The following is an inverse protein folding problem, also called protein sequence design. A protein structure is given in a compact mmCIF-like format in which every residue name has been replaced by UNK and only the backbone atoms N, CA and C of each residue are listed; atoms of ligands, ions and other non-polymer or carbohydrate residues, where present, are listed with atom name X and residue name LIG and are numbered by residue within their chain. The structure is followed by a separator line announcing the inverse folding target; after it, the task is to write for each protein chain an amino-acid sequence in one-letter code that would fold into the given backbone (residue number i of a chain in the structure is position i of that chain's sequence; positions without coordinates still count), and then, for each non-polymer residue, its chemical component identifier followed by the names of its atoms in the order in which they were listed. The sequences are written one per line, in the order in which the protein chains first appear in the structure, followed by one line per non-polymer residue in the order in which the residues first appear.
data_IF_591181419793
#
_entry.id   IF_591181419793
#
_cell.length_a   1.000
_cell.length_b   1.000
_cell.length_c   1.000
_cell.angle_alpha   90.00
_cell.angle_beta   90.00
_cell.angle_gamma   90.00
#
_symmetry.space_group_name_H-M   'P 1'
#
loop_
_entity.id
_entity.type
_entity.pdbx_description
1 polymer ?
#
# COMPACT_ATOMS: atom_id res chain seq x y z
N UNK A 1 -4.07 26.03 10.52
CA UNK A 1 -3.24 25.03 10.70
C UNK A 1 -3.84 23.48 10.36
N UNK A 2 -4.78 23.04 9.79
CA UNK A 2 -5.06 22.15 9.48
C UNK A 2 -5.00 21.70 7.98
N UNK A 3 -4.72 22.66 7.31
CA UNK A 3 -4.79 23.00 5.80
C UNK A 3 -3.38 23.22 5.33
N UNK A 4 -2.46 22.95 6.81
CA UNK A 4 -0.94 23.61 6.04
C UNK A 4 -0.24 21.66 5.92
N UNK A 5 -1.44 20.97 6.54
CA UNK A 5 -0.79 19.63 6.56
C UNK A 5 -1.52 18.65 5.79
N UNK A 6 -2.14 19.34 4.50
CA UNK A 6 -2.89 18.20 3.72
C UNK A 6 -2.25 17.47 3.67
N UNK A 7 -1.04 17.03 2.87
CA UNK A 7 -0.90 16.18 2.76
C UNK A 7 -0.53 14.63 4.01
N UNK A 8 0.07 15.29 4.73
CA UNK A 8 0.07 14.67 6.15
C UNK A 8 -1.29 13.91 6.54
N UNK A 9 -2.39 15.08 6.69
CA UNK A 9 -3.44 15.03 7.04
C UNK A 9 -4.36 13.60 6.54
N UNK A 10 -4.17 13.25 5.15
CA UNK A 10 -4.51 12.51 4.63
C UNK A 10 -4.12 10.85 5.41
N UNK A 11 -2.93 11.14 5.12
CA UNK A 11 -2.34 9.64 5.93
C UNK A 11 -2.88 9.54 7.55
N UNK A 12 -2.62 10.87 8.40
CA UNK A 12 -3.71 10.60 9.85
C UNK A 12 -4.96 10.29 9.79
N UNK A 13 -5.91 10.63 8.58
CA UNK A 13 -7.13 10.12 8.27
C UNK A 13 -7.40 8.64 8.10
N UNK A 14 -6.18 8.50 7.25
CA UNK A 14 -6.08 6.83 7.16
C UNK A 14 -5.69 6.21 8.42
N UNK A 15 -4.87 6.75 8.95
CA UNK A 15 -4.99 6.04 10.36
C UNK A 15 -5.61 5.86 11.33
N UNK A 16 -6.83 6.55 11.18
CA UNK A 16 -8.00 6.18 11.66
C UNK A 16 -8.66 5.13 11.81
N UNK A 17 -8.35 4.36 9.89
CA UNK A 17 -8.77 3.75 9.90
C UNK A 17 -8.27 2.25 9.60
N UNK A 18 -7.07 2.44 9.83
CA UNK A 18 -5.89 1.36 9.60
C UNK A 18 -5.08 1.08 10.45
N UNK A 19 -4.87 -0.45 10.83
CA UNK A 19 -3.76 -0.05 12.17
C UNK A 19 -2.33 -0.11 11.40
N UNK A 20 -1.74 -0.37 12.52
CA UNK A 20 -0.30 -0.64 12.48
C UNK A 20 0.39 -1.25 10.93
N UNK A 21 0.10 -2.56 11.49
CA UNK A 21 0.33 -3.07 10.22
C UNK A 21 -0.15 -2.75 8.39
N UNK A 22 -1.26 -2.73 8.60
CA UNK A 22 -1.69 -1.55 6.89
C UNK A 22 -1.07 -0.92 7.15
N UNK A 23 -0.85 0.25 7.86
CA UNK A 23 -0.14 1.46 7.42
C UNK A 23 1.56 0.54 7.32
N UNK A 24 1.94 -0.14 7.14
CA UNK A 24 3.40 -0.65 6.91
C UNK A 24 3.06 -1.68 5.68
N UNK A 25 2.03 -1.97 5.57
CA UNK A 25 2.20 -2.48 4.00
C UNK A 25 1.57 -1.33 2.73
N UNK A 26 1.13 -0.20 3.09
CA UNK A 26 1.20 0.51 2.11
C UNK A 26 2.42 1.39 1.97
N UNK A 27 3.00 1.88 3.31
CA UNK A 27 4.53 2.51 3.26
C UNK A 27 5.74 1.72 2.26
N UNK A 28 5.50 0.01 2.84
CA UNK A 28 6.35 -0.92 2.16
C UNK A 28 5.63 -0.87 0.76
N UNK A 29 4.86 -0.89 0.34
CA UNK A 29 3.78 -0.86 -1.37
C UNK A 29 4.59 0.74 -1.84
N UNK A 30 4.81 1.54 -1.03
CA UNK A 30 5.04 2.87 -2.04
C UNK A 30 6.59 3.06 -2.34
N UNK A 31 6.85 2.70 -1.35
CA UNK A 31 8.46 2.40 -1.06
C UNK A 31 9.52 1.63 -2.30
N UNK A 32 9.16 0.33 -2.30
CA UNK A 32 9.63 -0.65 -2.58
C UNK A 32 8.61 -1.65 -4.21
N UNK A 33 7.21 -1.62 -4.28
CA UNK A 33 6.55 -2.18 -4.46
C UNK A 33 6.94 -1.51 -6.27
N UNK A 34 6.49 -0.35 -6.27
CA UNK A 34 6.61 0.58 -7.76
C UNK A 34 7.52 0.17 -8.10
N UNK A 35 9.17 -0.22 -7.63
CA UNK A 35 10.15 -0.55 -8.06
C UNK A 35 10.71 -1.52 -7.92
N UNK A 36 9.91 -2.61 -7.78
CA UNK A 36 9.83 -4.74 -8.03
C UNK A 36 11.00 -4.95 -7.06
N UNK A 37 10.92 -4.31 -6.00
CA UNK A 37 11.55 -4.88 -4.76
C UNK A 37 11.11 -5.52 -3.73
N UNK A 38 9.88 -6.05 -3.68
CA UNK A 38 8.84 -6.81 -3.28
C UNK A 38 9.56 -8.10 -2.67
N UNK A 39 9.37 -9.33 -3.14
CA UNK A 39 10.74 -10.28 -3.33
C UNK A 39 11.98 -9.76 -2.36
N UNK A 40 12.76 -9.50 -2.86
CA UNK A 40 13.91 -9.01 -1.86
C UNK A 40 13.69 -8.22 -0.56
N UNK A 41 12.68 -7.47 -0.29
CA UNK A 41 12.37 -6.66 0.87
C UNK A 41 11.65 -7.09 1.92
N UNK A 42 10.37 -7.90 1.42
CA UNK A 42 9.33 -8.13 2.45
C UNK A 42 9.40 -8.58 3.33
N UNK A 43 10.69 -9.32 3.46
CA UNK A 43 10.54 -10.59 4.46
C UNK A 43 11.48 -9.55 5.90
N UNK A 44 12.07 -8.80 5.44
CA UNK A 44 13.40 -7.81 5.97
C UNK A 44 12.60 -6.59 6.45
N UNK A 45 11.72 -6.22 5.99
CA UNK A 45 10.96 -4.91 6.07
C UNK A 45 9.42 -4.98 6.90
N UNK A 46 9.11 -6.45 6.79
CA UNK A 46 7.74 -6.39 7.02
C UNK A 46 7.72 -7.46 7.81
N UNK A 47 8.30 -8.75 7.31
CA UNK A 47 8.45 -9.57 8.80
C UNK A 47 7.70 -11.08 8.37
N UNK A 48 7.07 -10.41 7.04
CA UNK A 48 6.12 -12.03 6.79
C UNK A 48 6.58 -11.99 4.83
N UNK A 49 5.66 -13.06 4.69
CA UNK A 49 5.69 -13.89 3.44
C UNK A 49 5.13 -12.81 2.60
N UNK A 50 5.69 -13.07 0.89
CA UNK A 50 5.56 -12.08 -0.32
C UNK A 50 4.11 -12.95 -0.21
N UNK A 51 3.33 -13.63 -0.17
CA UNK A 51 1.93 -14.27 -0.40
C UNK A 51 1.18 -13.44 0.94
N UNK A 52 1.42 -13.64 2.04
CA UNK A 52 0.73 -12.59 2.88
C UNK A 52 0.46 -11.48 2.59
N UNK A 53 2.01 -10.72 2.15
CA UNK A 53 1.94 -9.13 1.25
C UNK A 53 0.85 -8.92 0.85
N UNK A 54 1.05 -9.96 -0.36
CA UNK A 54 -0.29 -9.73 -1.14
C UNK A 54 -1.85 -9.61 -0.81
N UNK A 55 -1.89 -10.78 0.09
CA UNK A 55 -3.36 -10.62 0.41
C UNK A 55 -3.27 -9.19 1.13
N UNK A 56 -2.75 -9.26 2.02
CA UNK A 56 -3.32 -7.64 2.92
C UNK A 56 -3.51 -6.45 1.55
N UNK A 57 -2.13 -6.57 1.03
CA UNK A 57 -2.18 -5.30 -0.03
C UNK A 57 -3.47 -5.42 -0.98
N UNK A 58 -4.17 -6.92 -1.49
CA UNK A 58 -5.05 -6.40 -2.25
C UNK A 58 -6.67 -5.78 -1.23
N UNK A 59 -6.33 -6.57 0.24
CA UNK A 59 -7.53 -6.11 1.19
C UNK A 59 -7.38 -4.89 1.06
N UNK A 60 -6.28 -4.04 1.15
CA UNK A 60 -5.82 -2.49 1.36
C UNK A 60 -6.69 -1.48 0.11
N UNK A 61 -5.89 -2.07 -1.15
CA UNK A 61 -6.56 -1.60 -2.61
C UNK A 61 -8.14 -2.13 -2.65
N UNK A 62 -8.90 -2.26 -1.64
CA UNK A 62 -10.14 -2.82 -2.31
C UNK A 62 -10.96 -1.67 -0.90
N UNK A 63 -10.70 -0.93 -0.54
CA UNK A 63 -10.63 -0.25 0.94
C UNK A 63 -10.94 0.91 0.44
N UNK A 64 -12.75 1.82 0.15
CA UNK A 64 -12.43 3.06 -0.40
C UNK A 64 -12.23 4.47 -0.06
N UNK A 65 -11.76 4.10 1.59
CA UNK A 65 -11.21 5.23 2.03
C UNK A 65 -9.42 5.13 1.50
N UNK A 66 -8.65 3.82 1.58
CA UNK A 66 -7.70 4.43 1.25
C UNK A 66 -7.61 5.13 -0.81
N UNK A 67 -8.09 4.58 -1.25
CA UNK A 67 -8.67 4.59 -2.68
C UNK A 67 -8.68 6.39 -2.67
N UNK A 68 -9.77 6.90 -2.34
CA UNK A 68 -9.77 8.25 -2.20
C UNK A 68 -8.52 9.03 -1.60
N UNK A 69 -7.93 8.19 -0.36
CA UNK A 69 -6.52 8.89 0.22
C UNK A 69 -5.30 8.89 -0.74
N UNK A 70 -5.03 7.65 -1.76
CA UNK A 70 -4.37 7.96 -2.48
C UNK A 70 -4.56 7.09 -3.41
N UNK A 71 -5.21 8.11 -4.70
CA UNK A 71 -5.47 7.22 -5.95
C UNK A 71 -4.78 6.79 -6.91
N UNK A 72 -3.47 7.93 -6.73
CA UNK A 72 -2.82 7.26 -7.87
C UNK A 72 -1.51 6.01 -7.72
N UNK A 73 -1.16 5.94 -5.90
CA UNK A 73 -1.00 4.73 -5.91
C UNK A 73 -2.15 3.66 -5.82
N UNK A 74 -2.82 3.83 -6.04
CA UNK A 74 -3.93 2.12 -5.84
C UNK A 74 -3.72 2.43 -6.86
N UNK A 75 -3.95 3.34 -8.05
CA UNK A 75 -3.90 2.81 -9.24
C UNK A 75 -2.89 1.97 -10.03
N UNK A 76 -1.61 2.93 -9.16
CA UNK A 76 -0.49 2.02 -9.91
C UNK A 76 -0.18 0.85 -8.95
N UNK A 77 -0.32 0.09 -7.84
CA UNK A 77 -0.46 -0.93 -7.58
C UNK A 77 -1.17 -1.83 -8.23
N UNK A 78 -2.21 -1.55 -8.58
CA UNK A 78 -3.91 -2.12 -9.29
C UNK A 78 -3.11 -2.72 -10.45
N UNK A 79 -2.31 -1.57 -10.99
CA UNK A 79 -2.21 -1.68 -12.69
C UNK A 79 -1.01 -2.98 -12.65
N UNK A 80 0.21 -2.52 -11.58
CA UNK A 80 1.06 -3.65 -11.67
C UNK A 80 0.49 -5.32 -11.19
N UNK A 81 0.04 -5.39 -10.22
CA UNK A 81 -1.16 -6.65 -9.84
C UNK A 81 -1.65 -7.27 -10.95
N UNK A 82 -2.11 -6.68 -11.78
CA UNK A 82 -2.74 -6.79 -13.22
C UNK A 82 -2.19 -7.32 -14.12
N UNK A 83 -0.53 -6.86 -14.39
CA UNK A 83 0.03 -7.41 -15.10
C UNK A 83 0.91 -8.51 -14.75
N UNK A 84 1.09 -8.94 -13.31
CA UNK A 84 1.37 -9.47 -12.50
C UNK A 84 0.71 -10.85 -12.89
N UNK A 85 -0.59 -10.30 -12.88
CA UNK A 85 -1.74 -11.61 -12.98
C UNK A 85 -1.38 -12.37 -14.42
N UNK A 86 -1.56 -11.31 -15.41
CA UNK A 86 -1.17 -11.67 -16.69
C UNK A 86 0.00 -13.23 -16.93
N UNK A 87 1.07 -12.39 -16.63
CA UNK A 87 2.03 -13.53 -17.06
C UNK A 87 2.24 -14.52 -16.10
N UNK A 88 1.39 -15.07 -15.37
CA UNK A 88 1.05 -16.63 -14.66
C UNK A 88 0.10 -17.10 -15.87
#
# INVERSE_FOLDING_TARGET
MRSARAGAGQLSLLGECLDRQDRAVLTFAREHHLQGRVRARVQVELGMTETRYYQLLLALLSRPEVAEAEPQLVADLRGMLKRRRRLR
#
